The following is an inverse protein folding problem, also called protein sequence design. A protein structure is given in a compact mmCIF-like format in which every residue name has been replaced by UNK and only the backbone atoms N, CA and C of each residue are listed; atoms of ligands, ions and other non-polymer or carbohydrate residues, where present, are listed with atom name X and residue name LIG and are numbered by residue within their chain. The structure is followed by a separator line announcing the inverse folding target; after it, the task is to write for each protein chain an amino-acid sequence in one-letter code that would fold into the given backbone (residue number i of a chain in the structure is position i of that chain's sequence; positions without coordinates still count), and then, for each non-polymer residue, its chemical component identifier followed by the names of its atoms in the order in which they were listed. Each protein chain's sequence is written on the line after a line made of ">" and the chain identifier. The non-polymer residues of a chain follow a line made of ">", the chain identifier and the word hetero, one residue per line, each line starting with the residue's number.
data_IF_986691252963
#
_entry.id   IF_986691252963
#
_cell.length_a   1.000
_cell.length_b   1.000
_cell.length_c   1.000
_cell.angle_alpha   90.00
_cell.angle_beta   90.00
_cell.angle_gamma   90.00
#
_symmetry.space_group_name_H-M   'P 1'
#
loop_
_entity.id
_entity.type
_entity.pdbx_description
1 polymer ?
#
# COMPACT_ATOMS: atom_id res chain seq x y z
N UNK A 1 -18.17 -1.68 10.00
CA UNK A 1 -18.09 -1.81 11.23
C UNK A 1 -16.39 -1.73 11.13
N UNK A 2 -16.02 -1.16 12.16
CA UNK A 2 -14.32 -0.90 12.26
C UNK A 2 -14.15 -2.17 13.12
N UNK A 3 -13.18 -3.10 13.34
CA UNK A 3 -12.45 -4.00 14.10
C UNK A 3 -11.64 -3.37 14.88
N UNK A 4 -11.40 -3.74 16.47
CA UNK A 4 -10.53 -3.37 17.34
C UNK A 4 -9.33 -4.26 17.33
N UNK A 5 -8.59 -4.10 18.00
CA UNK A 5 -7.25 -5.10 17.99
C UNK A 5 -7.23 -6.40 18.20
N UNK A 6 -8.49 -6.74 18.96
CA UNK A 6 -8.66 -8.17 19.20
C UNK A 6 -9.16 -8.69 18.47
N UNK A 7 -10.74 -8.32 17.58
CA UNK A 7 -10.58 -8.52 16.21
C UNK A 7 -9.83 -8.82 15.10
N UNK A 8 -8.87 -7.36 14.89
CA UNK A 8 -8.12 -8.23 13.68
C UNK A 8 -7.45 -9.13 13.93
N UNK A 9 -6.92 -9.14 15.33
CA UNK A 9 -6.16 -10.35 15.92
C UNK A 9 -6.83 -11.73 15.63
N UNK A 10 -7.91 -11.69 15.99
CA UNK A 10 -8.93 -12.96 15.78
C UNK A 10 -9.03 -13.40 14.37
N UNK A 11 -9.31 -12.63 13.33
CA UNK A 11 -9.54 -12.41 12.15
C UNK A 11 -8.57 -12.59 11.23
N UNK A 12 -6.79 -12.57 11.67
CA UNK A 12 -5.92 -13.14 11.50
C UNK A 12 -5.46 -14.40 11.82
N UNK A 13 -6.16 -15.28 13.20
CA UNK A 13 -5.82 -16.43 13.61
C UNK A 13 -6.99 -17.79 12.76
N UNK A 14 -8.03 -16.77 12.56
CA UNK A 14 -9.04 -17.64 11.16
C UNK A 14 -8.79 -17.77 9.82
N UNK A 15 -7.79 -16.85 9.65
CA UNK A 15 -7.08 -16.64 8.15
C UNK A 15 -8.52 -15.83 7.43
N UNK A 16 -9.14 -14.70 8.24
CA UNK A 16 -10.46 -14.08 7.28
C UNK A 16 -9.48 -12.69 7.06
N UNK A 17 -8.50 -12.46 7.53
CA UNK A 17 -7.48 -11.30 6.92
C UNK A 17 -6.16 -12.44 7.10
N UNK A 18 -5.27 -11.96 6.14
CA UNK A 18 -3.99 -12.13 6.08
C UNK A 18 -2.91 -11.04 5.92
N UNK A 19 -2.04 -10.67 7.15
CA UNK A 19 -1.01 -10.21 7.17
C UNK A 19 0.50 -10.85 7.61
N UNK A 20 0.74 -10.43 6.20
CA UNK A 20 2.22 -11.43 6.14
C UNK A 20 3.80 -10.37 5.38
N UNK A 21 4.63 -10.11 6.37
CA UNK A 21 4.80 -10.90 8.24
C UNK A 21 3.56 -9.84 9.10
N UNK A 22 3.14 -10.70 10.02
CA UNK A 22 2.50 -10.53 11.27
C UNK A 22 3.43 -9.17 11.66
N UNK A 23 2.61 -7.71 12.11
CA UNK A 23 3.44 -6.68 12.33
C UNK A 23 3.93 -7.09 13.89
N UNK A 24 4.74 -6.79 14.27
CA UNK A 24 5.13 -7.21 16.40
C UNK A 24 4.18 -5.86 16.98
N UNK A 25 3.80 -7.18 18.29
CA UNK A 25 2.74 -6.33 18.81
C UNK A 25 2.98 -4.44 19.07
N UNK A 26 3.94 -3.59 19.20
CA UNK A 26 4.40 -2.41 19.29
C UNK A 26 3.69 -1.82 18.26
N UNK A 27 3.45 -1.91 17.26
CA UNK A 27 2.90 -1.54 16.01
C UNK A 27 1.25 -1.73 15.95
N UNK A 28 0.63 -2.23 16.92
CA UNK A 28 -0.86 -2.23 17.47
C UNK A 28 -0.96 -1.32 18.14
N UNK A 29 -2.34 -0.78 17.48
CA UNK A 29 -3.01 0.46 17.84
C UNK A 29 -4.74 -0.23 18.51
N UNK A 30 -5.26 0.29 18.77
CA UNK A 30 -6.76 -0.06 19.46
C UNK A 30 -7.73 -0.47 18.55
N UNK A 31 -7.56 -0.17 17.17
CA UNK A 31 -8.33 -0.37 15.87
C UNK A 31 -7.43 -0.52 14.72
N UNK A 32 -6.37 -0.11 15.04
CA UNK A 32 -5.31 -0.50 13.45
C UNK A 32 -4.23 -1.18 13.70
N UNK A 33 -3.39 -1.48 13.09
CA UNK A 33 -2.19 -2.44 12.66
C UNK A 33 -1.24 -1.35 11.46
N UNK A 34 -0.13 -1.32 11.87
CA UNK A 34 0.75 0.27 11.63
C UNK A 34 1.76 -1.49 10.05
N UNK A 35 1.52 -0.75 8.91
CA UNK A 35 2.40 -1.13 7.88
C UNK A 35 3.87 -0.61 7.75
N UNK A 36 5.07 -0.92 7.56
CA UNK A 36 6.19 -0.72 7.15
C UNK A 36 6.61 -0.64 6.19
N UNK A 37 7.19 0.36 5.84
CA UNK A 37 8.37 0.75 4.03
C UNK A 37 8.77 -0.26 3.88
N UNK A 38 8.26 -0.91 1.96
CA UNK A 38 9.76 -1.43 1.64
C UNK A 38 10.70 -0.92 0.97
N UNK A 39 11.93 -1.21 0.56
CA UNK A 39 12.94 -0.79 0.65
C UNK A 39 13.27 0.09 -0.88
N UNK A 40 12.26 -0.19 -1.71
CA UNK A 40 11.99 0.30 -3.19
C UNK A 40 11.05 1.46 -3.18
N UNK A 41 11.50 2.27 -3.53
CA UNK A 41 10.96 3.33 -4.28
C UNK A 41 10.73 3.72 -5.52
N UNK A 42 9.62 4.07 -6.41
CA UNK A 42 9.62 4.62 -7.86
C UNK A 42 9.41 6.09 -7.91
N UNK A 43 9.74 6.77 -8.71
CA UNK A 43 9.43 8.06 -8.76
C UNK A 43 9.25 8.41 -10.67
N UNK A 44 8.19 9.38 -10.73
CA UNK A 44 8.38 9.93 -12.24
C UNK A 44 9.64 10.57 -12.51
N UNK A 45 10.39 10.52 -14.10
CA UNK A 45 11.31 11.30 -14.36
C UNK A 45 10.32 12.32 -14.95
N UNK A 46 10.20 13.65 -14.49
CA UNK A 46 9.95 14.67 -15.11
C UNK A 46 10.49 14.64 -16.61
N UNK A 47 9.07 15.48 -17.37
CA UNK A 47 8.84 15.66 -18.45
C UNK A 47 7.54 15.74 -18.65
N UNK A 48 7.66 17.14 -19.71
CA UNK A 48 5.79 17.72 -19.93
C UNK A 48 4.91 16.48 -20.91
N UNK A 49 5.40 15.35 -20.84
CA UNK A 49 4.20 14.83 -21.39
C UNK A 49 3.26 14.77 -20.33
N UNK A 50 2.21 15.11 -21.20
CA UNK A 50 0.85 15.01 -21.36
C UNK A 50 0.01 13.64 -21.60
N UNK A 51 -0.25 13.23 -20.34
CA UNK A 51 -1.12 11.56 -20.02
C UNK A 51 -2.40 11.86 -20.14
N UNK A 52 -3.31 11.01 -20.64
CA UNK A 52 -4.54 11.12 -20.98
C UNK A 52 -5.09 9.87 -20.59
N UNK A 53 -5.86 9.93 -18.67
CA UNK A 53 -6.29 8.76 -18.12
C UNK A 53 -7.30 8.29 -18.61
N UNK A 54 -8.13 8.98 -19.61
CA UNK A 54 -9.65 8.82 -19.88
C UNK A 54 -9.44 8.22 -21.39
N UNK A 55 -8.34 8.00 -21.94
CA UNK A 55 -8.04 7.28 -23.54
C UNK A 55 -8.12 5.99 -23.45
N UNK A 56 -8.55 4.88 -24.33
CA UNK A 56 -8.80 3.74 -24.21
C UNK A 56 -7.49 3.09 -24.55
N UNK A 57 -7.36 1.70 -23.30
CA UNK A 57 -6.13 1.27 -23.36
C UNK A 57 -5.20 1.77 -21.94
N UNK A 58 -5.97 3.03 -21.38
CA UNK A 58 -5.08 3.56 -20.43
C UNK A 58 -4.80 2.43 -19.09
N UNK A 59 -3.37 2.40 -18.89
CA UNK A 59 -3.12 1.43 -17.73
C UNK A 59 -1.56 2.38 -16.94
N UNK A 60 -1.75 2.73 -16.02
CA UNK A 60 -0.96 3.55 -15.09
C UNK A 60 0.37 2.58 -15.29
N UNK A 61 0.54 1.51 -14.42
CA UNK A 61 1.18 0.44 -14.63
C UNK A 61 2.27 0.61 -15.18
N UNK A 62 1.73 0.21 -16.89
CA UNK A 62 2.90 0.57 -18.08
C UNK A 62 3.88 1.87 -18.16
N UNK A 63 3.22 2.88 -17.37
CA UNK A 63 4.32 4.09 -17.09
C UNK A 63 5.07 4.08 -16.06
N UNK A 64 4.63 3.24 -15.48
CA UNK A 64 5.41 3.28 -14.09
C UNK A 64 6.78 1.99 -14.87
N UNK A 65 6.12 1.07 -15.40
CA UNK A 65 7.28 -0.21 -15.95
C UNK A 65 8.48 0.76 -17.10
N UNK A 66 7.32 2.11 -17.56
CA UNK A 66 8.28 2.35 -18.51
C UNK A 66 9.84 3.61 -18.47
N UNK A 67 10.89 2.89 -18.65
CA UNK A 67 12.31 3.50 -18.18
C UNK A 67 12.14 4.78 -18.27
N UNK A 68 11.80 5.43 -19.59
CA UNK A 68 11.81 7.16 -20.04
C UNK A 68 11.30 7.79 -18.91
N UNK A 69 9.86 7.28 -18.34
CA UNK A 69 8.87 7.61 -17.59
C UNK A 69 9.40 7.53 -16.55
N UNK A 70 9.82 6.30 -15.65
CA UNK A 70 9.86 6.42 -14.20
C UNK A 70 11.13 5.47 -13.75
N UNK A 71 11.56 5.74 -12.44
CA UNK A 71 12.60 4.60 -12.17
C UNK A 71 12.47 4.43 -10.49
N UNK A 72 13.18 3.11 -10.66
CA UNK A 72 13.06 2.65 -9.32
C UNK A 72 14.30 2.70 -8.68
N UNK A 73 13.83 3.55 -7.41
CA UNK A 73 14.97 4.19 -6.42
C UNK A 73 15.17 3.41 -5.34
N UNK A 74 16.28 2.67 -4.60
CA UNK A 74 16.59 2.20 -3.15
C UNK A 74 16.65 2.85 -2.30
N UNK A 75 15.90 2.80 -1.16
CA UNK A 75 16.53 3.30 0.11
C UNK A 75 17.66 3.23 0.71
N UNK A 76 18.36 4.43 0.79
CA UNK A 76 19.90 4.55 1.13
C UNK A 76 19.95 3.73 2.88
N UNK A 77 21.17 3.72 3.49
CA UNK A 77 21.34 3.13 4.59
C UNK A 77 21.34 4.33 5.42
N UNK A 78 20.66 5.55 4.91
CA UNK A 78 20.54 7.23 5.46
C UNK A 78 18.93 7.41 5.57
N UNK A 79 18.44 6.82 4.57
CA UNK A 79 16.64 7.36 4.68
C UNK A 79 16.88 7.96 3.61
N UNK A 80 15.96 7.65 2.20
CA UNK A 80 15.54 8.16 1.23
C UNK A 80 15.00 10.07 1.51
N UNK A 81 15.34 11.12 0.74
CA UNK A 81 15.63 12.37 1.27
C UNK A 81 14.14 12.78 0.74
N UNK A 82 12.75 12.88 0.86
CA UNK A 82 11.50 13.21 0.24
C UNK A 82 11.54 14.52 0.87
N UNK A 83 12.25 15.46 0.02
CA UNK A 83 12.14 16.99 0.12
C UNK A 83 10.59 17.69 -0.02
N UNK A 84 10.44 18.65 -0.31
CA UNK A 84 9.06 19.56 0.06
C UNK A 84 8.61 19.41 -1.34
N UNK A 85 7.11 18.88 -1.72
CA UNK A 85 6.72 19.25 -2.40
C UNK A 85 6.43 17.97 -3.93
N UNK A 86 7.61 16.96 -3.06
CA UNK A 86 8.05 15.75 -3.77
C UNK A 86 7.17 14.64 -3.41
N UNK A 87 7.03 13.84 -4.39
CA UNK A 87 6.01 13.15 -4.67
C UNK A 87 7.09 11.38 -4.96
N UNK A 88 6.64 10.10 -4.62
CA UNK A 88 7.11 9.11 -4.36
C UNK A 88 6.10 8.00 -4.62
N UNK A 89 5.98 6.61 -5.34
CA UNK A 89 5.34 5.39 -5.08
C UNK A 89 6.39 4.54 -4.12
N UNK A 90 5.61 4.43 -3.34
CA UNK A 90 6.03 2.98 -2.56
C UNK A 90 5.21 1.74 -2.21
N UNK A 91 5.51 0.64 -1.51
CA UNK A 91 4.99 -0.47 -1.35
C UNK A 91 5.37 -0.90 0.41
N UNK A 92 3.92 -1.37 0.92
CA UNK A 92 4.40 -2.12 2.23
C UNK A 92 5.16 -3.21 2.06
N UNK A 93 5.85 -3.47 3.13
CA UNK A 93 6.69 -4.80 3.33
C UNK A 93 5.47 -6.04 3.42
N UNK A 94 4.50 -5.51 4.01
CA UNK A 94 3.41 -6.65 4.73
C UNK A 94 2.71 -6.99 3.54
N UNK A 95 2.09 -8.25 2.79
CA UNK A 95 0.89 -8.75 1.87
C UNK A 95 -0.05 -8.80 2.59
N UNK A 96 -1.07 -8.53 1.98
CA UNK A 96 -2.26 -8.25 2.93
C UNK A 96 -3.44 -9.23 1.85
N UNK A 97 -4.36 -10.25 2.59
CA UNK A 97 -5.49 -10.71 1.86
C UNK A 97 -6.44 -10.35 2.62
N UNK A 98 -7.28 -10.12 1.85
CA UNK A 98 -8.38 -9.97 2.51
C UNK A 98 -9.67 -11.23 1.58
N UNK A 99 -9.58 -12.16 2.12
CA UNK A 99 -10.84 -13.29 1.27
C UNK A 99 -12.07 -12.51 1.13
N UNK A 100 -12.57 -12.90 0.08
CA UNK A 100 -13.89 -12.34 -0.60
C UNK A 100 -15.57 -12.41 0.76
N UNK A 101 -14.77 -13.81 0.80
CA UNK A 101 -16.34 -14.55 2.09
C UNK A 101 -16.21 -14.34 2.92
N UNK A 102 -14.73 -14.00 3.53
CA UNK A 102 -14.29 -13.23 5.39
C UNK A 102 -15.32 -12.01 5.47
N UNK A 103 -15.87 -10.84 4.58
CA UNK A 103 -16.97 -9.94 4.07
C UNK A 103 -15.89 -8.68 5.07
N UNK A 104 -14.48 -8.69 5.36
CA UNK A 104 -13.85 -8.10 5.31
C UNK A 104 -13.57 -6.93 4.27
N UNK A 105 -12.98 -5.52 4.31
CA UNK A 105 -12.81 -4.62 3.86
C UNK A 105 -11.70 -3.59 4.45
N UNK A 106 -10.93 -2.77 3.92
CA UNK A 106 -9.73 -2.37 4.90
C UNK A 106 -9.50 -0.92 4.50
N UNK A 107 -9.01 0.17 5.00
CA UNK A 107 -8.49 1.93 4.75
C UNK A 107 -6.94 1.35 5.08
N UNK A 108 -6.34 2.15 4.09
CA UNK A 108 -4.93 2.40 4.39
C UNK A 108 -4.90 4.09 4.80
N UNK A 109 -4.49 4.23 6.13
CA UNK A 109 -4.40 5.77 6.06
C UNK A 109 -2.53 6.29 6.34
N UNK A 110 -2.43 7.42 6.15
CA UNK A 110 -1.19 8.11 7.26
C UNK A 110 -1.71 8.17 8.85
N UNK A 111 0.26 7.75 9.23
CA UNK A 111 0.35 8.04 10.40
C UNK A 111 -0.34 9.83 10.83
N UNK A 112 -0.53 10.12 11.68
CA UNK A 112 -0.70 11.86 12.70
C UNK A 112 0.70 12.01 12.83
N UNK A 113 1.84 11.68 13.14
CA UNK A 113 3.12 12.39 13.26
C UNK A 113 3.39 12.42 11.93
N UNK A 114 3.62 11.76 11.06
CA UNK A 114 4.03 12.16 9.58
C UNK A 114 2.47 13.20 9.19
N UNK A 115 1.25 12.85 8.95
CA UNK A 115 0.73 13.81 8.93
C UNK A 115 1.15 15.57 9.60
N UNK A 116 1.55 15.26 10.33
CA UNK A 116 2.09 17.00 10.84
C UNK A 116 3.59 17.61 10.37
N UNK A 117 4.17 16.44 9.92
CA UNK A 117 5.32 16.87 9.08
C UNK A 117 4.55 17.00 8.11
N UNK A 118 3.40 17.14 7.37
CA UNK A 118 2.74 17.22 6.12
C UNK A 118 3.35 16.19 4.58
N UNK A 119 3.23 14.75 5.51
CA UNK A 119 3.85 13.63 4.49
C UNK A 119 2.27 12.52 4.31
N UNK A 120 1.67 12.92 3.50
CA UNK A 120 0.81 11.80 3.18
C UNK A 120 1.36 10.37 2.46
N UNK A 121 0.10 9.44 2.49
CA UNK A 121 0.95 7.83 1.85
C UNK A 121 -0.34 7.22 0.83
N UNK A 122 -1.78 8.43 0.67
CA UNK A 122 -2.30 8.15 -0.47
C UNK A 122 -2.63 9.67 -0.79
N UNK A 123 -3.09 9.47 -2.04
CA UNK A 123 -3.66 11.04 -2.17
C UNK A 123 -5.70 10.94 -2.48
N UNK A 124 -6.04 9.80 -2.35
CA UNK A 124 -7.51 9.75 -2.86
C UNK A 124 -8.22 8.63 -2.59
N UNK A 125 -6.97 7.30 -2.65
CA UNK A 125 -7.78 5.84 -2.48
C UNK A 125 -7.10 5.27 -1.84
N UNK A 126 -7.41 5.50 -0.17
CA UNK A 126 -7.03 4.92 0.56
C UNK A 126 -7.70 3.20 0.97
N UNK A 127 -8.89 3.03 0.10
CA UNK A 127 -9.76 1.48 0.05
C UNK A 127 -8.99 0.56 -0.86
N UNK A 128 -8.79 -0.53 0.75
CA UNK A 128 -8.75 -1.95 -0.09
C UNK A 128 -9.51 -2.66 0.49
N UNK A 129 -10.26 -3.47 -1.17
CA UNK A 129 -11.26 -4.30 -1.36
C UNK A 129 -11.62 -5.28 -0.55
N UNK A 130 -12.32 -5.99 -0.15
CA UNK A 130 -12.87 -7.15 -0.44
C UNK A 130 -12.19 -8.19 -1.42
N UNK A 131 -11.50 -9.42 -1.28
CA UNK A 131 -11.01 -10.10 -2.02
C UNK A 131 -9.61 -9.67 -2.68
N UNK A 132 -8.98 -8.14 -1.88
CA UNK A 132 -7.91 -7.82 -2.34
C UNK A 132 -6.73 -8.68 -2.21
N UNK A 133 -5.87 -9.66 -3.05
CA UNK A 133 -5.42 -10.49 -2.71
C UNK A 133 -5.63 -11.60 -2.71
N UNK A 134 -7.18 -11.94 -3.59
CA UNK A 134 -7.00 -13.06 -3.84
C UNK A 134 -6.63 -13.47 -5.53
N UNK A 135 -6.17 -14.41 -5.16
CA UNK A 135 -4.85 -15.51 -6.73
C UNK A 135 -5.72 -16.54 -6.80
N UNK A 136 -6.56 -16.85 -7.51
CA UNK A 136 -7.14 -18.00 -7.76
C UNK A 136 -5.78 -19.08 -8.24
N UNK A 137 -4.53 -18.58 -9.49
CA UNK A 137 -3.45 -19.25 -9.76
C UNK A 137 -2.59 -19.35 -8.55
N UNK A 138 -2.63 -18.64 -7.39
CA UNK A 138 -1.12 -19.07 -6.64
C UNK A 138 -1.91 -18.61 -5.40
N UNK A 139 -3.01 -20.08 -4.75
CA UNK A 139 -3.12 -20.23 -3.67
C UNK A 139 -2.22 -20.32 -2.44
N UNK A 140 -0.98 -20.24 -2.68
CA UNK A 140 0.74 -20.30 -1.74
C UNK A 140 0.72 -18.94 -1.11
N UNK A 141 0.41 -17.71 -2.10
CA UNK A 141 0.93 -16.34 -1.99
C UNK A 141 0.06 -16.12 -0.75
N UNK A 142 1.14 -15.15 0.11
CA UNK A 142 0.59 -14.67 1.66
C UNK A 142 -0.77 -13.57 1.43
N UNK A 143 -0.48 -13.18 0.13
CA UNK A 143 -1.69 -11.53 -0.54
C UNK A 143 -1.07 -10.65 -1.49
N UNK A 144 -0.86 -9.70 -1.64
CA UNK A 144 -0.11 -8.57 -1.95
C UNK A 144 0.29 -7.45 -1.62
N UNK A 145 1.37 -6.84 -1.56
CA UNK A 145 1.54 -5.38 -1.03
C UNK A 145 1.20 -4.41 -1.46
N UNK A 146 0.71 -3.39 -0.08
CA UNK A 146 0.02 -2.45 -0.87
C UNK A 146 0.99 -1.27 -1.58
N UNK A 147 0.34 -0.65 -2.30
CA UNK A 147 1.31 0.58 -3.13
C UNK A 147 0.89 1.93 -2.13
N UNK A 148 1.77 2.90 -1.97
CA UNK A 148 1.95 3.99 -1.75
C UNK A 148 1.99 5.01 -2.12
N UNK A 149 1.11 6.11 -1.99
CA UNK A 149 1.48 7.61 -2.76
C UNK A 149 2.16 8.68 -1.86
N UNK A 150 3.30 8.37 -1.62
CA UNK A 150 3.92 9.12 -0.45
C UNK A 150 4.19 10.12 -1.00
N UNK A 151 4.00 11.50 -0.35
CA UNK A 151 4.14 12.57 -0.67
C UNK A 151 4.09 13.66 0.28
N UNK A 152 4.84 14.74 0.36
CA UNK A 152 5.40 16.28 1.50
C UNK A 152 4.99 17.61 1.17
N UNK A 153 3.99 17.78 1.60
CA UNK A 153 3.51 19.02 1.60
C UNK A 153 4.00 20.13 2.50
N UNK A 154 4.92 19.69 3.58
CA UNK A 154 5.55 20.07 4.33
C UNK A 154 6.46 20.91 4.41
N UNK A 155 7.36 21.99 4.87
CA UNK A 155 8.33 22.79 4.58
C UNK A 155 9.67 22.15 5.43
N UNK A 156 10.04 20.68 5.18
CA UNK A 156 10.87 19.95 6.11
C UNK A 156 11.36 18.93 5.07
N UNK A 157 12.28 18.33 4.86
CA UNK A 157 12.76 17.29 4.28
C UNK A 157 12.93 15.74 5.21
N UNK A 158 12.07 15.20 4.94
CA UNK A 158 11.72 14.01 5.97
C UNK A 158 12.46 12.78 5.15
N UNK A 159 13.24 12.12 5.89
CA UNK A 159 13.95 11.00 5.57
C UNK A 159 13.00 9.97 5.44
N UNK A 160 12.85 8.76 4.35
CA UNK A 160 11.87 7.69 4.22
C UNK A 160 13.23 6.56 4.80
N UNK A 161 13.08 5.85 5.89
CA UNK A 161 13.88 4.60 5.72
C UNK A 161 12.82 3.17 5.66
N UNK A 162 13.71 2.47 5.09
CA UNK A 162 13.47 1.41 5.06
C UNK A 162 12.68 0.36 6.50
N UNK A 163 11.43 -0.35 5.97
CA UNK A 163 10.80 -0.80 7.70
C UNK A 163 10.16 0.23 8.71
N UNK A 164 10.33 1.71 7.98
CA UNK A 164 9.78 2.45 9.19
C UNK A 164 8.30 2.14 8.81
N UNK A 165 7.40 2.53 10.34
CA UNK A 165 6.30 2.05 10.22
C UNK A 165 5.56 3.45 9.47
N UNK A 166 5.15 3.06 8.17
CA UNK A 166 4.48 4.51 7.08
C UNK A 166 2.78 4.48 7.40
N UNK A 167 2.41 3.56 7.44
CA UNK A 167 0.37 3.53 7.11
C UNK A 167 0.24 2.59 8.46
N UNK A 168 -1.25 2.82 8.26
CA UNK A 168 -1.83 2.38 9.13
C UNK A 168 -3.16 1.26 8.70
N UNK A 169 -3.01 -0.08 8.88
CA UNK A 169 -4.61 -0.77 8.11
C UNK A 169 -5.40 -0.71 9.54
N UNK A 170 -6.60 -0.20 8.72
CA UNK A 170 -8.02 -0.12 9.48
C UNK A 170 -8.55 -0.98 8.85
N UNK A 171 -9.53 -2.09 9.42
CA UNK A 171 -10.10 -3.53 9.21
C UNK A 171 -11.86 -2.75 9.26
N UNK A 172 -12.13 -3.31 8.31
CA UNK A 172 -13.68 -2.94 8.54
C UNK A 172 -14.86 -4.28 7.94
N UNK A 173 -15.56 -4.43 8.81
CA UNK A 173 -16.76 -5.32 7.95
C UNK A 173 -17.41 -5.04 7.10
N UNK A 174 -18.20 -5.93 6.25
CA UNK A 174 -19.17 -5.24 4.96
C UNK A 174 -20.35 -6.04 5.38
N UNK A 175 -21.30 -5.28 4.78
CA UNK A 175 -22.71 -6.23 4.93
C UNK A 175 -23.34 -7.27 4.52
N UNK A 176 -22.36 -7.56 3.23
CA UNK A 176 -22.84 -8.76 2.57
C UNK A 176 -21.30 -9.39 1.99
N UNK A 177 -20.93 -10.91 1.72
CA UNK A 177 -19.88 -11.18 0.47
C UNK A 177 -20.40 -10.37 -1.12
N UNK A 178 -18.98 -9.97 -1.32
CA UNK A 178 -19.04 -8.85 -2.57
C UNK A 178 -19.19 -10.20 -3.98
N UNK A 179 -20.28 -9.81 -4.74
CA UNK A 179 -20.25 -10.34 -6.22
C UNK A 179 -19.34 -10.53 -6.89
N UNK A 180 -18.30 -9.70 -6.46
CA UNK A 180 -17.13 -9.65 -7.56
C UNK A 180 -15.88 -9.50 -6.32
N UNK A 181 -14.88 -10.12 -6.68
CA UNK A 181 -13.74 -9.60 -6.51
C UNK A 181 -13.21 -8.52 -6.62
N UNK A 182 -11.64 -8.09 -6.09
CA UNK A 182 -11.19 -6.95 -7.01
C UNK A 182 -10.36 -7.65 -8.08
N UNK A 183 -11.07 -7.12 -9.21
CA UNK A 183 -10.22 -7.33 -10.68
C UNK A 183 -9.95 -5.61 -11.56
N UNK A 184 -9.76 -5.12 -10.42
CA UNK A 184 -9.01 -3.57 -10.93
C UNK A 184 -7.62 -3.90 -11.55
N UNK A 185 -7.10 -2.44 -12.33
CA UNK A 185 -5.91 -2.54 -13.13
C UNK A 185 -4.42 -3.16 -12.33
N UNK A 186 -4.53 -3.01 -10.70
CA UNK A 186 -3.92 -3.39 -9.65
C UNK A 186 -4.02 -4.58 -9.43
N UNK A 187 -5.22 -5.47 -9.83
CA UNK A 187 -5.10 -7.05 -9.25
C UNK A 187 -3.95 -7.92 -9.86
N UNK A 188 -3.42 -8.30 -8.46
CA UNK A 188 -1.85 -9.06 -8.69
C UNK A 188 -0.73 -7.82 -8.94
N UNK A 189 -0.95 -6.88 -8.12
CA UNK A 189 0.31 -5.94 -7.80
C UNK A 189 1.52 -6.46 -7.57
N UNK A 190 2.47 -5.99 -7.70
CA UNK A 190 3.94 -6.45 -6.85
C UNK A 190 5.11 -5.33 -6.62
N UNK A 191 5.40 -5.61 -5.75
CA UNK A 191 6.61 -4.86 -5.58
C UNK A 191 7.25 -4.58 -6.36
N UNK A 192 8.03 -3.20 -6.89
CA UNK A 192 8.98 -3.61 -7.66
C UNK A 192 10.39 -3.73 -7.11
N UNK A 193 10.37 -4.08 -6.06
CA UNK A 193 11.78 -4.94 -5.41
C UNK A 193 11.56 -6.48 -5.87
N UNK A 194 10.04 -7.23 -6.41
CA UNK A 194 10.06 -8.54 -7.02
C UNK A 194 10.53 -8.39 -8.57
N UNK A 195 10.27 -7.12 -9.36
CA UNK A 195 10.88 -6.79 -10.96
C UNK A 195 12.09 -7.10 -10.80
N UNK A 196 12.99 -7.52 -10.00
CA UNK A 196 14.43 -7.33 -10.96
C UNK A 196 14.83 -8.94 -10.64
N UNK A 197 15.61 -9.64 -11.93
CA UNK A 197 15.81 -11.45 -11.64
C UNK A 197 16.94 -11.16 -10.06
#
# INVERSE_FOLDING_TARGET
>A
MILSDREIGAAIRTGALVIAPVPPEHLWSSMAVDLTLDRTLVRWKGGGRVVRPGAPGFNVRRLLEDPELAETVPIPEGGFPLGPGRFVLGYTQQAIHLPRASRLAARVEGKSSLARLGVGVHVTAPTIHAGFGDNPERQDEPGLPIQLEIFNLGDLTVALDEGMSICQLIVEAIGEEPSKGYAGQFAGQRSFTELRP
#
